data_IF_832174965986
#
_entry.id   IF_832174965986
#
_cell.length_a   1.000
_cell.length_b   1.000
_cell.length_c   1.000
_cell.angle_alpha   90.00
_cell.angle_beta   90.00
_cell.angle_gamma   90.00
#
_symmetry.space_group_name_H-M   'P 1'
#
loop_
_entity.id
_entity.type
_entity.pdbx_description
1 polymer ?
#
# COMPACT_ATOMS: atom_id res chain seq x y z
N UNK A 1 16.90 11.84 17.12
CA UNK A 1 15.87 10.93 16.36
C UNK A 1 16.10 10.30 14.82
N UNK A 2 16.89 9.06 14.45
CA UNK A 2 17.26 8.95 13.81
C UNK A 2 15.80 8.57 13.01
N UNK A 3 15.77 9.32 11.67
CA UNK A 3 14.33 8.79 10.60
C UNK A 3 14.20 7.32 10.31
N UNK A 4 13.27 6.80 10.21
CA UNK A 4 13.28 5.24 9.30
C UNK A 4 13.38 5.08 7.70
N UNK A 5 13.44 6.15 7.30
CA UNK A 5 13.53 6.44 5.83
C UNK A 5 13.98 7.88 5.60
N UNK A 6 14.64 8.18 4.46
CA UNK A 6 15.46 9.32 4.10
C UNK A 6 14.10 10.15 3.64
N UNK A 7 13.92 11.60 3.63
CA UNK A 7 13.02 12.37 3.49
C UNK A 7 12.65 12.17 2.12
N UNK A 8 13.04 12.43 1.13
CA UNK A 8 13.41 12.22 -0.52
C UNK A 8 12.00 11.12 -0.63
N UNK A 9 12.76 9.91 -0.24
CA UNK A 9 11.83 8.48 0.04
C UNK A 9 10.53 8.69 0.53
N UNK A 10 10.38 9.57 1.91
CA UNK A 10 9.19 9.92 2.42
C UNK A 10 8.26 10.78 1.63
N UNK A 11 8.42 11.45 0.81
CA UNK A 11 7.60 12.01 -0.25
C UNK A 11 7.55 11.26 -1.51
N UNK A 12 7.65 10.27 -2.28
CA UNK A 12 7.71 9.52 -3.08
C UNK A 12 6.85 8.59 -2.15
N UNK A 13 6.53 8.15 -1.08
CA UNK A 13 5.79 7.32 -0.37
C UNK A 13 4.39 7.88 0.24
N UNK A 14 4.22 9.27 0.31
CA UNK A 14 3.64 9.77 0.37
C UNK A 14 2.40 10.07 -1.09
N UNK A 15 2.99 9.88 -2.16
CA UNK A 15 2.28 9.84 -3.49
C UNK A 15 2.22 7.97 -3.71
N UNK A 16 2.88 7.71 -3.32
CA UNK A 16 2.02 5.99 -3.33
C UNK A 16 0.85 5.53 -1.95
N UNK A 17 0.88 6.22 -1.00
CA UNK A 17 -0.45 6.77 -0.01
C UNK A 17 -1.10 7.14 -0.69
N UNK A 18 -0.92 8.45 -1.37
CA UNK A 18 -2.19 8.98 -2.10
C UNK A 18 -2.95 8.31 -3.26
N UNK A 19 -1.96 7.59 -4.10
CA UNK A 19 -2.67 7.21 -5.18
C UNK A 19 -3.30 5.58 -5.09
N UNK A 20 -2.50 4.46 -4.57
CA UNK A 20 -2.89 3.36 -4.88
C UNK A 20 -3.47 3.41 -3.32
N UNK A 21 -2.62 3.83 -2.08
CA UNK A 21 -3.49 3.89 -1.04
C UNK A 21 -4.84 4.34 -0.66
N UNK A 22 -5.35 5.43 -1.10
CA UNK A 22 -6.34 6.10 -1.22
C UNK A 22 -7.30 5.27 -1.93
N UNK A 23 -6.76 4.93 -3.21
CA UNK A 23 -7.54 4.30 -4.09
C UNK A 23 -8.53 2.98 -3.90
N UNK A 24 -7.19 2.49 -3.29
CA UNK A 24 -7.82 1.01 -2.67
C UNK A 24 -8.39 1.02 -1.88
N UNK A 25 -8.07 1.91 -0.18
CA UNK A 25 -9.40 1.68 0.25
C UNK A 25 -10.50 2.45 -0.04
N UNK A 26 -10.90 3.58 -0.87
CA UNK A 26 -11.78 3.60 -1.25
C UNK A 26 -12.90 2.91 -1.67
N UNK A 27 -11.89 1.90 -3.24
CA UNK A 27 -12.61 0.84 -4.23
C UNK A 27 -12.96 -0.22 -3.31
N UNK A 28 -12.40 -0.27 -2.01
CA UNK A 28 -12.78 -2.01 -1.59
C UNK A 28 -13.60 -1.67 -0.31
N UNK A 29 -13.63 -0.21 -0.05
CA UNK A 29 -14.95 0.08 1.11
C UNK A 29 -15.85 0.47 0.75
N UNK A 30 -15.98 1.14 -0.82
CA UNK A 30 -17.38 1.31 -1.47
C UNK A 30 -18.89 0.01 -1.06
N UNK A 31 -18.38 -1.17 -1.17
CA UNK A 31 -19.43 -2.07 -1.78
C UNK A 31 -19.32 -2.11 -0.11
N UNK A 32 -19.43 -2.06 1.24
CA UNK A 32 -19.55 -2.29 2.10
C UNK A 32 -20.69 -1.03 2.67
N UNK A 33 -20.58 0.06 1.86
CA UNK A 33 -20.94 0.97 2.72
C UNK A 33 -22.03 1.32 1.49
N UNK A 34 -22.42 1.14 0.25
CA UNK A 34 -23.56 1.45 -0.53
C UNK A 34 -23.80 0.33 -1.19
N UNK A 35 -23.25 -0.67 -0.75
CA UNK A 35 -24.02 -2.37 -1.51
C UNK A 35 -23.23 -2.43 -2.79
N UNK A 36 -22.55 -1.25 -3.48
CA UNK A 36 -22.32 -1.60 -5.03
C UNK A 36 -20.78 -1.99 -5.28
N UNK A 37 -20.71 -2.46 -6.17
CA UNK A 37 -19.50 -2.49 -7.01
C UNK A 37 -18.41 -1.55 -7.60
N UNK A 38 -17.60 -0.58 -7.24
CA UNK A 38 -16.88 0.17 -7.79
C UNK A 38 -15.42 -0.38 -7.67
N UNK A 39 -15.13 -0.40 -9.11
CA UNK A 39 -13.68 -0.66 -9.21
C UNK A 39 -13.06 -0.56 -11.14
N UNK A 40 -11.96 -0.01 -11.21
CA UNK A 40 -11.47 0.36 -12.50
C UNK A 40 -11.36 -0.92 -13.24
N UNK A 41 -11.44 -1.31 -14.73
CA UNK A 41 -11.24 -2.49 -15.56
C UNK A 41 -9.88 -2.76 -15.14
N UNK A 42 -10.10 -4.40 -14.76
CA UNK A 42 -8.72 -4.96 -14.68
C UNK A 42 -8.26 -4.66 -13.42
N UNK A 43 -8.88 -3.99 -12.27
CA UNK A 43 -7.59 -3.98 -11.30
C UNK A 43 -7.93 -4.78 -10.59
N UNK A 44 -8.76 -6.00 -10.24
CA UNK A 44 -8.40 -7.03 -9.55
C UNK A 44 -6.98 -7.88 -10.12
N UNK A 45 -6.90 -8.03 -11.09
CA UNK A 45 -5.80 -8.78 -10.96
C UNK A 45 -5.64 -10.15 -11.29
N UNK A 46 -4.72 -11.11 -11.58
CA UNK A 46 -5.17 -12.81 -11.92
C UNK A 46 -5.58 -13.07 -10.35
N UNK A 47 -5.18 -13.25 -9.24
CA UNK A 47 -5.45 -13.66 -7.97
C UNK A 47 -6.66 -13.56 -7.38
N UNK A 48 -7.48 -12.81 -7.35
CA UNK A 48 -8.96 -12.31 -7.67
C UNK A 48 -9.88 -13.93 -8.13
N UNK A 49 -9.47 -13.92 -9.52
CA UNK A 49 -9.94 -14.94 -10.21
C UNK A 49 -9.55 -15.88 -9.85
N UNK A 50 -8.37 -16.15 -9.06
CA UNK A 50 -8.50 -17.74 -8.56
C UNK A 50 -8.74 -17.57 -7.33
N UNK A 51 -9.12 -16.56 -6.72
CA UNK A 51 -9.74 -16.84 -5.18
C UNK A 51 -11.17 -17.08 -5.57
N UNK A 52 -11.40 -16.60 -6.68
CA UNK A 52 -13.39 -16.77 -7.11
C UNK A 52 -13.38 -18.71 -7.71
N UNK A 53 -12.20 -18.77 -8.13
CA UNK A 53 -12.45 -20.57 -8.27
C UNK A 53 -12.58 -21.41 -7.11
N UNK A 54 -12.10 -20.78 -5.55
CA UNK A 54 -12.34 -21.25 -3.95
C UNK A 54 -13.48 -21.12 -3.44
N UNK A 55 -14.18 -20.47 -4.02
CA UNK A 55 -15.28 -19.72 -3.60
C UNK A 55 -15.20 -18.54 -2.63
N UNK A 56 -14.46 -18.30 -2.82
CA UNK A 56 -14.14 -16.69 -1.93
C UNK A 56 -15.08 -15.43 -2.46
N UNK A 57 -16.15 -15.34 -1.87
CA UNK A 57 -16.70 -13.97 -2.35
C UNK A 57 -15.97 -12.61 -2.25
N UNK A 58 -16.65 -12.01 -3.75
CA UNK A 58 -15.85 -10.55 -3.84
C UNK A 58 -15.93 -10.06 -2.74
N UNK A 59 -17.11 -9.31 -1.89
CA UNK A 59 -16.69 -8.92 -1.39
C UNK A 59 -15.79 -8.83 0.06
N UNK A 60 -15.09 -9.83 0.27
CA UNK A 60 -13.68 -10.22 1.21
C UNK A 60 -12.22 -10.14 0.09
N UNK A 61 -12.52 -10.02 -1.39
CA UNK A 61 -11.67 -9.56 -1.67
C UNK A 61 -11.51 -7.69 -1.72
N UNK A 62 -12.73 -7.16 -1.74
CA UNK A 62 -12.85 -5.82 -1.83
C UNK A 62 -12.23 -5.59 -0.29
N UNK A 63 -12.83 -6.31 0.90
CA UNK A 63 -12.36 -6.11 2.31
C UNK A 63 -11.18 -5.81 2.31
N UNK A 64 -10.03 -7.18 1.78
CA UNK A 64 -8.56 -7.15 1.40
C UNK A 64 -8.03 -6.04 0.73
N UNK A 65 -8.61 -5.35 -0.20
CA UNK A 65 -8.18 -4.53 -1.21
C UNK A 65 -8.30 -3.10 -0.03
N UNK A 66 -9.70 -2.67 0.75
CA UNK A 66 -9.54 -1.70 1.82
C UNK A 66 -8.85 -1.98 2.87
N UNK A 67 -7.86 -2.94 3.36
CA UNK A 67 -6.73 -3.12 4.63
C UNK A 67 -5.87 -3.05 3.89
N UNK A 68 -5.38 -3.22 2.36
CA UNK A 68 -3.96 -2.65 2.05
C UNK A 68 -4.07 -0.97 1.68
N UNK A 69 -5.12 -0.14 1.83
CA UNK A 69 -5.35 0.91 1.67
C UNK A 69 -4.98 1.63 2.98
N UNK A 70 -5.98 1.18 4.32
CA UNK A 70 -5.65 1.56 5.70
C UNK A 70 -4.05 1.34 5.97
N UNK A 71 -3.02 0.25 5.49
CA UNK A 71 -2.01 -0.12 5.92
C UNK A 71 -1.09 0.96 5.20
N UNK A 72 -1.02 1.59 3.52
CA UNK A 72 -0.44 2.32 2.85
C UNK A 72 -0.74 3.50 4.21
N UNK A 73 -1.79 3.82 4.53
CA UNK A 73 -2.21 4.68 5.18
C UNK A 73 -1.39 5.29 6.41
N UNK A 74 -1.96 4.29 7.64
CA UNK A 74 -1.15 4.16 8.72
C UNK A 74 0.45 4.17 8.51
N UNK A 75 0.85 3.32 7.90
CA UNK A 75 2.06 2.63 7.28
C UNK A 75 3.38 4.24 7.11
N UNK A 76 2.75 5.19 5.84
CA UNK A 76 3.40 6.45 5.60
C UNK A 76 3.40 7.30 6.85
N UNK A 77 2.18 7.63 7.39
CA UNK A 77 1.92 8.70 8.47
C UNK A 77 2.71 8.17 9.70
N UNK A 78 3.08 6.71 10.02
CA UNK A 78 4.05 6.32 11.08
C UNK A 78 4.81 6.76 10.39
N UNK A 79 6.27 6.35 9.00
CA UNK A 79 7.14 6.95 8.85
C UNK A 79 7.80 8.36 9.33
N UNK A 80 6.37 9.57 8.23
CA UNK A 80 6.27 10.95 8.95
C UNK A 80 6.47 11.13 10.14
N UNK A 81 5.84 10.24 11.44
CA UNK A 81 5.81 10.56 12.70
C UNK A 81 7.49 10.37 13.01
N UNK A 82 8.32 9.51 12.68
CA UNK A 82 9.22 8.82 12.69
C UNK A 82 9.22 7.43 13.39
N UNK A 83 7.94 6.84 13.62
CA UNK A 83 7.84 5.56 14.19
C UNK A 83 8.01 4.24 13.49
N UNK A 84 9.62 3.92 13.49
CA UNK A 84 9.89 2.28 12.84
C UNK A 84 9.28 1.74 12.47
N UNK A 85 8.11 1.38 13.96
CA UNK A 85 7.07 0.00 13.62
C UNK A 85 6.10 0.14 12.76
N UNK A 86 5.95 1.45 11.58
CA UNK A 86 5.59 1.87 10.52
C UNK A 86 6.00 1.34 9.71
N UNK A 87 7.26 0.59 9.30
CA UNK A 87 8.15 0.30 8.18
C UNK A 87 7.51 -0.74 7.78
N UNK A 88 7.12 -1.91 8.69
CA UNK A 88 7.12 -3.48 7.94
C UNK A 88 5.33 -3.06 7.34
N UNK A 89 4.73 -2.24 8.48
CA UNK A 89 3.01 -1.87 7.90
C UNK A 89 3.35 -1.59 6.16
N UNK A 90 4.27 -0.03 6.05
CA UNK A 90 3.97 0.34 4.66
C UNK A 90 4.86 -0.73 3.72
N UNK A 91 6.08 -1.17 4.18
CA UNK A 91 6.43 -2.32 3.25
C UNK A 91 5.49 -3.50 2.66
N UNK A 92 4.54 -3.94 3.83
CA UNK A 92 3.84 -4.98 3.37
C UNK A 92 2.64 -4.18 1.98
N UNK A 93 2.30 -2.88 2.52
CA UNK A 93 1.08 -2.29 1.64
C UNK A 93 1.67 -2.43 0.83
N UNK A 94 3.10 -2.33 0.24
CA UNK A 94 3.89 -2.18 -1.11
C UNK A 94 3.50 -3.68 -1.81
N UNK A 95 4.10 -4.72 -0.97
CA UNK A 95 4.25 -6.20 -1.13
C UNK A 95 2.66 -6.66 -1.80
N UNK A 96 1.99 -5.98 -0.86
CA UNK A 96 0.73 -6.54 -1.24
C UNK A 96 -0.29 -5.71 -2.27
N UNK A 97 0.16 -4.88 -2.66
CA UNK A 97 -0.12 -4.16 -3.82
C UNK A 97 0.10 -4.39 -5.04
N UNK A 98 1.23 -4.66 -4.94
CA UNK A 98 1.87 -5.56 -6.62
C UNK A 98 0.59 -6.76 -6.99
N UNK A 99 -0.33 -7.27 -6.07
CA UNK A 99 -1.52 -8.14 -6.65
C UNK A 99 -2.22 -7.14 -7.39
N UNK A 100 -2.28 -5.84 -7.59
CA UNK A 100 -3.37 -5.39 -8.45
C UNK A 100 -2.67 -4.61 -9.73
N UNK A 101 -2.78 -5.18 -10.81
CA UNK A 101 -1.99 -4.40 -11.65
C UNK A 101 -2.04 -2.98 -11.97
N UNK A 102 -1.38 -2.33 -13.04
CA UNK A 102 -1.86 -1.37 -13.68
C UNK A 102 -1.12 -0.32 -12.66
N UNK A 103 -1.65 0.81 -12.42
CA UNK A 103 -0.84 2.13 -11.70
C UNK A 103 -0.79 1.90 -10.53
N UNK A 104 -1.48 1.36 -9.52
CA UNK A 104 -0.56 0.55 -8.52
C UNK A 104 0.66 -0.13 -7.90
N UNK A 105 0.62 -1.41 -8.94
CA UNK A 105 1.50 -2.03 -9.09
C UNK A 105 2.80 -1.22 -9.09
N UNK A 106 2.83 -0.11 -10.18
CA UNK A 106 4.29 1.02 -10.49
C UNK A 106 4.57 1.32 -9.50
N UNK A 107 3.53 2.15 -8.50
CA UNK A 107 3.62 2.82 -7.58
C UNK A 107 4.54 2.15 -6.07
N UNK A 108 3.52 0.86 -6.16
CA UNK A 108 3.97 -0.13 -5.13
C UNK A 108 5.48 -0.60 -5.71
N UNK A 109 5.92 -1.07 -7.22
CA UNK A 109 7.42 -0.81 -7.21
C UNK A 109 8.87 0.36 -6.83
N UNK A 110 7.94 1.17 -7.05
CA UNK A 110 8.72 2.45 -6.57
C UNK A 110 8.69 2.42 -5.04
N UNK A 111 7.68 2.36 -4.44
CA UNK A 111 7.84 2.33 -2.93
C UNK A 111 8.41 1.60 -2.53
N UNK A 112 8.89 0.47 -3.13
CA UNK A 112 9.70 -0.70 -2.56
C UNK A 112 11.16 -0.59 -2.87
N UNK A 113 11.29 -0.34 -3.88
CA UNK A 113 13.19 0.83 -3.94
C UNK A 113 12.90 1.72 -3.27
N UNK A 114 12.08 2.96 -2.94
CA UNK A 114 12.41 3.99 -1.75
C UNK A 114 12.58 3.16 -0.14
N UNK A 115 11.68 2.38 0.08
CA UNK A 115 11.55 1.46 1.48
C UNK A 115 13.33 0.73 1.49
N UNK A 116 13.40 -0.01 0.75
CA UNK A 116 14.56 -1.27 0.25
C UNK A 116 15.78 -0.28 0.25
N UNK A 117 15.93 0.90 -0.41
CA UNK A 117 17.20 1.63 -0.51
C UNK A 117 17.23 2.57 -0.28
N UNK A 118 16.63 3.45 0.72
CA UNK A 118 16.38 4.99 0.69
C UNK A 118 16.05 4.85 2.08
N UNK A 119 16.61 3.47 3.26
CA UNK A 119 16.68 3.35 4.29
C UNK A 119 17.89 4.17 4.76
N UNK A 120 17.40 4.71 6.22
CA UNK A 120 18.46 5.75 7.04
C UNK A 120 19.18 4.43 7.97
N UNK A 121 19.95 3.82 7.95
CA UNK A 121 20.64 3.44 8.62
C UNK A 121 21.78 3.99 9.99
N UNK A 122 21.28 3.97 10.73
CA UNK A 122 22.08 4.44 12.44
C UNK A 122 23.33 4.89 11.90
N UNK A 123 24.57 4.07 11.53
CA UNK A 123 26.00 4.12 11.21
C UNK A 123 26.22 5.01 9.93
N UNK A 124 25.50 5.84 9.71
CA UNK A 124 25.50 6.83 8.16
C UNK A 124 25.50 8.38 8.90
N UNK A 125 25.04 8.36 9.72
CA UNK A 125 24.81 9.70 11.26
C UNK A 125 26.22 10.43 10.78
N UNK A 126 26.57 11.21 9.89
CA UNK A 126 28.50 11.50 10.16
C UNK A 126 28.08 12.56 11.72
N UNK A 127 29.09 13.01 12.62
CA UNK A 127 29.04 13.05 14.06
C UNK A 127 29.25 14.60 13.93
#
# INVERSE_FOLDING_TARGET
>A
MTRPVRPVALVILTTAMIYPGVTMLFQGGYPFISGDYFNLVGDYGPWASFLGRFGVPQIAVDGFKALIGLMWIGGVLGLWAGDGKAYPLAFAAAVLTLLYPGGPMVMAIAALACLIFFRENAEEVPA
#
